data_IF_620916550802
#
_entry.id   IF_620916550802
#
_cell.length_a   1.000
_cell.length_b   1.000
_cell.length_c   1.000
_cell.angle_alpha   90.00
_cell.angle_beta   90.00
_cell.angle_gamma   90.00
#
_symmetry.space_group_name_H-M   'P 1'
#
loop_
_entity.id
_entity.type
_entity.pdbx_description
1 polymer ?
#
# COMPACT_ATOMS: atom_id res chain seq x y z
N UNK A 1 21.95 1.09 -8.54
CA UNK A 1 21.12 1.54 -7.96
C UNK A 1 19.18 1.64 -8.14
N UNK A 2 18.52 0.47 -7.60
CA UNK A 2 17.44 0.59 -8.31
C UNK A 2 16.64 1.91 -8.27
N UNK A 3 15.76 1.97 -8.72
CA UNK A 3 15.12 3.46 -9.05
C UNK A 3 13.94 3.11 -8.63
N UNK A 4 14.09 3.34 -7.48
CA UNK A 4 12.87 3.35 -6.24
C UNK A 4 11.65 4.96 -7.01
N UNK A 5 11.46 5.52 -8.44
CA UNK A 5 10.66 6.45 -8.48
C UNK A 5 8.95 5.82 -8.56
N UNK A 6 8.80 4.95 -8.40
CA UNK A 6 7.75 4.47 -8.97
C UNK A 6 6.62 4.40 -7.80
N UNK A 7 7.25 4.43 -6.28
CA UNK A 7 7.00 4.47 -4.81
C UNK A 7 7.51 6.03 -4.13
N UNK A 8 8.46 6.68 -4.71
CA UNK A 8 8.82 7.98 -3.74
C UNK A 8 8.07 8.88 -3.97
N UNK A 9 7.52 9.79 -2.90
CA UNK A 9 6.85 10.51 -2.93
C UNK A 9 5.47 10.19 -3.33
N UNK A 10 4.84 9.13 -3.80
CA UNK A 10 3.46 8.92 -4.28
C UNK A 10 2.39 8.65 -2.93
N UNK A 11 1.11 9.11 -3.76
CA UNK A 11 0.10 8.91 -2.97
C UNK A 11 -0.59 7.23 -3.61
N UNK A 12 -0.20 6.29 -2.89
CA UNK A 12 -0.79 5.16 -3.32
C UNK A 12 -2.09 4.50 -2.87
N UNK A 13 -2.86 3.93 -3.38
CA UNK A 13 -4.37 3.06 -3.28
C UNK A 13 -3.63 1.64 -3.86
N UNK A 14 -3.57 0.58 -2.63
CA UNK A 14 -4.00 -0.71 -2.55
C UNK A 14 -5.84 -0.85 -3.01
N UNK A 15 -5.48 -2.19 -3.86
CA UNK A 15 -6.93 -2.66 -3.84
C UNK A 15 -6.75 -4.48 -3.94
N UNK A 16 -8.03 -4.43 -3.10
CA UNK A 16 -7.98 -5.65 -2.79
C UNK A 16 -9.62 -6.68 -3.13
N UNK A 17 -9.71 -7.61 -3.06
CA UNK A 17 -11.20 -7.97 -3.17
C UNK A 17 -11.91 -8.14 -1.62
N UNK A 18 -10.96 -8.88 -0.52
CA UNK A 18 -11.96 -9.04 0.75
C UNK A 18 -10.86 -8.58 1.77
N UNK A 19 -11.38 -7.98 2.56
CA UNK A 19 -10.82 -7.57 3.94
C UNK A 19 -11.29 -8.33 4.79
N UNK A 20 -10.00 -8.95 5.24
CA UNK A 20 -10.34 -10.17 6.94
C UNK A 20 -9.42 -9.61 8.07
N UNK A 21 -8.85 -9.97 8.80
CA UNK A 21 -8.00 -9.55 9.76
C UNK A 21 -7.42 -8.21 9.32
N UNK A 22 -7.19 -7.87 7.87
CA UNK A 22 -6.10 -6.51 7.44
C UNK A 22 -4.93 -6.45 7.56
N UNK A 23 -4.44 -7.69 8.26
CA UNK A 23 -3.05 -8.03 7.92
C UNK A 23 -1.80 -7.79 6.44
N UNK A 24 -3.08 -8.32 5.69
CA UNK A 24 -2.36 -8.37 4.24
C UNK A 24 -2.19 -6.93 3.82
N UNK A 25 -3.14 -6.11 3.77
CA UNK A 25 -2.93 -4.44 3.47
C UNK A 25 -2.47 -3.96 4.43
N UNK A 26 -2.24 -4.27 5.62
CA UNK A 26 -1.19 -2.87 6.62
C UNK A 26 0.30 -3.77 6.54
N UNK A 27 0.53 -4.62 6.27
CA UNK A 27 2.11 -5.42 6.13
C UNK A 27 2.27 -4.58 4.53
N UNK A 28 1.75 -4.17 3.49
CA UNK A 28 1.49 -4.35 2.30
C UNK A 28 1.90 -2.27 2.45
N UNK A 29 1.06 -2.04 3.16
CA UNK A 29 1.06 -0.68 3.01
C UNK A 29 2.47 0.17 3.80
N UNK A 30 2.54 -0.56 5.26
CA UNK A 30 3.58 -0.52 5.75
C UNK A 30 5.28 -0.83 4.95
N UNK A 31 5.03 -1.79 3.78
CA UNK A 31 5.76 -1.72 3.18
C UNK A 31 6.45 -0.20 1.99
N UNK A 32 5.00 -0.25 1.88
CA UNK A 32 5.32 0.87 1.03
C UNK A 32 5.76 2.31 1.14
N UNK A 33 5.34 2.32 2.52
CA UNK A 33 5.39 3.58 3.79
C UNK A 33 7.26 3.73 3.66
N UNK A 34 7.93 2.45 4.05
CA UNK A 34 9.21 2.31 4.60
C UNK A 34 9.70 2.53 3.13
N UNK A 35 9.72 2.15 1.81
CA UNK A 35 9.92 2.83 0.53
C UNK A 35 9.90 4.38 0.33
N UNK A 36 9.13 4.79 1.13
CA UNK A 36 8.97 6.43 0.83
C UNK A 36 7.67 6.42 0.10
N UNK A 37 6.68 6.28 0.35
CA UNK A 37 5.60 6.56 -0.15
C UNK A 37 4.97 7.96 0.43
N UNK A 38 4.28 8.66 -0.12
CA UNK A 38 3.67 9.51 0.66
C UNK A 38 2.43 9.21 1.68
N UNK A 39 1.69 8.38 1.25
CA UNK A 39 0.51 8.27 1.65
C UNK A 39 0.18 6.82 1.51
N UNK A 40 -0.44 5.78 1.92
CA UNK A 40 -0.93 4.41 1.57
C UNK A 40 -2.46 4.72 1.82
N UNK A 41 -3.37 4.37 1.09
CA UNK A 41 -4.99 4.37 1.12
C UNK A 41 -5.01 2.91 0.90
N UNK A 42 -6.14 2.16 1.80
CA UNK A 42 -6.51 1.01 0.94
C UNK A 42 -8.32 0.43 0.74
N UNK A 43 -8.75 0.17 -0.45
CA UNK A 43 -10.40 -0.01 -1.14
C UNK A 43 -10.62 -1.46 -1.09
N UNK A 44 -11.39 -1.90 -0.48
CA UNK A 44 -11.74 -3.58 -0.51
C UNK A 44 -13.61 -3.79 -1.57
N UNK A 45 -13.78 -4.66 -2.00
CA UNK A 45 -14.67 -5.01 -2.71
C UNK A 45 -15.67 -5.46 -1.21
N UNK A 46 -15.35 -6.38 -1.12
CA UNK A 46 -15.75 -7.02 0.27
C UNK A 46 -14.80 -7.04 1.75
N UNK A 47 -15.81 -7.30 2.80
CA UNK A 47 -15.36 -7.36 4.21
C UNK A 47 -16.12 -8.44 5.06
#
# INVERSE_FOLDING_TARGET
>A
MENNEAIQAKEILLLDDIYTTGATLHLAAEALINEGAKSVSSLTIFR
#
